data_IF_581091589688
#
_entry.id   IF_581091589688
#
_cell.length_a   1.000
_cell.length_b   1.000
_cell.length_c   1.000
_cell.angle_alpha   90.00
_cell.angle_beta   90.00
_cell.angle_gamma   90.00
#
_symmetry.space_group_name_H-M   'P 1'
#
loop_
_entity.id
_entity.type
_entity.pdbx_description
1 polymer ?
#
# COMPACT_ATOMS: atom_id res chain seq x y z
N UNK A 1 9.42 14.56 18.21
CA UNK A 1 10.57 14.24 16.69
C UNK A 1 9.74 15.23 15.80
N UNK A 2 11.01 15.98 14.79
CA UNK A 2 10.05 16.19 13.86
C UNK A 2 9.62 15.25 12.28
N UNK A 3 8.16 15.40 12.68
CA UNK A 3 7.53 14.08 11.34
C UNK A 3 7.28 14.79 10.63
N UNK A 4 7.22 14.28 9.27
CA UNK A 4 6.94 14.55 8.14
C UNK A 4 6.06 13.79 7.48
N UNK A 5 4.75 14.43 7.13
CA UNK A 5 3.74 13.00 6.55
C UNK A 5 3.59 13.30 5.17
N UNK A 6 3.57 12.86 4.29
CA UNK A 6 3.89 12.58 2.50
C UNK A 6 2.70 12.24 2.38
N UNK A 7 1.97 13.09 1.56
CA UNK A 7 0.10 12.58 1.33
C UNK A 7 -1.01 13.58 2.36
N UNK A 8 -1.87 13.53 1.37
CA UNK A 8 -3.14 14.24 2.06
C UNK A 8 -4.16 13.57 1.85
N UNK A 9 -4.52 12.65 1.97
CA UNK A 9 -5.42 11.59 2.04
C UNK A 9 -6.17 11.09 3.34
N UNK A 10 -7.00 10.32 3.60
CA UNK A 10 -7.60 10.02 4.77
C UNK A 10 -6.18 9.10 5.53
N UNK A 11 -5.54 8.52 5.37
CA UNK A 11 -4.80 8.12 6.27
C UNK A 11 -3.64 9.05 6.50
N UNK A 12 -3.39 10.53 6.03
CA UNK A 12 -2.23 11.41 6.08
C UNK A 12 -3.19 11.99 7.35
N UNK A 13 -4.46 12.26 7.52
CA UNK A 13 -5.18 13.00 8.33
C UNK A 13 -5.44 12.31 9.36
N UNK A 14 -5.72 10.92 9.43
CA UNK A 14 -5.80 10.32 10.65
C UNK A 14 -4.28 9.83 11.36
N UNK A 15 -3.13 9.86 10.80
CA UNK A 15 -1.91 9.58 11.51
C UNK A 15 -1.65 11.28 11.97
N UNK A 16 -2.05 12.34 11.35
CA UNK A 16 -1.77 13.75 11.78
C UNK A 16 -2.57 14.03 13.24
N UNK A 17 -3.34 13.00 13.44
CA UNK A 17 -4.29 13.11 14.43
C UNK A 17 -3.26 12.35 15.98
N UNK A 18 -3.60 10.94 15.29
CA UNK A 18 -2.64 10.22 15.69
C UNK A 18 -1.53 10.87 16.37
N UNK A 19 -0.30 11.17 15.86
CA UNK A 19 1.07 11.76 16.31
C UNK A 19 0.84 13.11 17.03
N UNK A 20 -0.21 14.21 16.92
CA UNK A 20 -0.02 15.12 17.33
C UNK A 20 -0.59 15.31 18.55
N UNK A 21 -1.57 14.03 18.85
CA UNK A 21 -2.60 13.61 20.02
C UNK A 21 -0.89 12.98 20.91
N UNK A 22 0.35 12.31 20.36
CA UNK A 22 1.36 12.22 21.57
C UNK A 22 2.17 12.86 21.07
N UNK A 23 1.70 14.31 21.16
CA UNK A 23 2.70 15.51 21.60
C UNK A 23 3.91 15.30 20.64
N UNK A 24 3.53 14.77 19.43
CA UNK A 24 4.70 15.05 18.25
C UNK A 24 4.42 16.39 17.01
N UNK A 25 5.68 16.95 16.55
CA UNK A 25 5.27 17.85 15.91
C UNK A 25 5.32 17.13 14.40
N UNK A 26 4.08 17.77 13.43
CA UNK A 26 4.02 16.85 13.00
C UNK A 26 3.56 18.12 11.47
N UNK A 27 4.60 17.73 10.43
CA UNK A 27 4.07 18.91 9.17
C UNK A 27 3.42 17.82 7.90
N UNK A 28 2.73 18.64 6.89
CA UNK A 28 2.00 17.66 6.01
C UNK A 28 2.76 17.90 4.72
N UNK A 29 3.41 17.44 3.41
CA UNK A 29 4.02 17.69 2.42
C UNK A 29 2.38 17.07 1.45
N UNK A 30 1.84 17.80 0.33
CA UNK A 30 1.42 17.27 -0.40
C UNK A 30 0.90 18.10 -1.32
N UNK A 31 0.53 17.80 -2.33
CA UNK A 31 -0.16 18.58 -3.20
C UNK A 31 -1.30 19.11 -3.12
N UNK A 32 -2.06 19.41 -1.96
CA UNK A 32 -3.40 19.68 -1.53
C UNK A 32 -2.97 20.82 -0.58
N UNK A 33 -2.16 20.63 -0.57
CA UNK A 33 -1.58 21.95 0.74
C UNK A 33 -2.23 23.40 0.82
N UNK A 34 -2.67 24.06 -0.60
CA UNK A 34 -3.59 25.36 -0.99
C UNK A 34 -5.67 24.56 -0.20
N UNK A 35 -5.48 23.86 -0.85
CA UNK A 35 -7.36 23.33 0.04
C UNK A 35 -7.26 23.25 1.59
N UNK A 36 -6.01 22.30 1.79
CA UNK A 36 -5.95 22.49 3.10
C UNK A 36 -5.81 23.50 3.96
N UNK A 37 -5.23 23.91 3.97
CA UNK A 37 -4.49 25.37 4.31
C UNK A 37 -5.61 26.48 4.30
N UNK A 38 -6.37 26.73 3.14
CA UNK A 38 -7.57 27.49 2.95
C UNK A 38 -8.96 27.11 3.69
N UNK A 39 -8.80 25.66 4.57
CA UNK A 39 -9.75 25.14 5.08
C UNK A 39 -9.67 25.12 6.71
N UNK A 40 -8.27 24.94 6.81
CA UNK A 40 -8.30 25.53 8.29
C UNK A 40 -8.90 26.03 8.55
N UNK A 41 -10.00 26.05 9.85
CA UNK A 41 -10.55 26.65 10.59
C UNK A 41 -9.68 27.91 11.41
N UNK A 42 -10.31 28.64 12.01
CA UNK A 42 -9.87 29.47 12.69
C UNK A 42 -8.69 29.26 13.96
N UNK A 43 -9.09 28.02 14.60
CA UNK A 43 -7.96 27.62 15.16
C UNK A 43 -6.82 26.93 15.01
N UNK A 44 -6.58 26.58 13.73
CA UNK A 44 -5.58 26.08 12.42
C UNK A 44 -6.01 24.40 12.90
N UNK A 45 -6.94 24.22 13.20
CA UNK A 45 -6.73 22.37 13.78
C UNK A 45 -7.73 21.59 12.82
N UNK A 46 -7.46 20.39 12.68
CA UNK A 46 -7.74 19.55 12.09
C UNK A 46 -8.45 18.46 13.45
N UNK A 47 -9.65 18.39 12.99
CA UNK A 47 -10.57 16.88 13.88
C UNK A 47 -10.43 16.17 13.16
N UNK A 48 -10.22 14.80 14.40
CA UNK A 48 -9.94 13.40 14.08
C UNK A 48 -10.74 12.18 14.80
N UNK A 49 -11.90 11.79 14.46
CA UNK A 49 -12.95 11.38 15.08
C UNK A 49 -12.71 9.78 15.15
N UNK A 50 -12.72 9.60 16.97
CA UNK A 50 -12.21 7.97 16.84
C UNK A 50 -13.96 6.97 17.45
N UNK A 51 -13.84 5.84 17.49
CA UNK A 51 -15.12 5.06 17.11
C UNK A 51 -15.11 5.01 18.79
N UNK A 52 -14.07 5.40 19.72
CA UNK A 52 -14.53 5.82 21.20
C UNK A 52 -15.11 6.60 21.66
N UNK A 53 -15.57 7.85 20.80
CA UNK A 53 -15.97 8.84 21.70
C UNK A 53 -15.44 10.22 21.83
N UNK A 54 -14.17 9.85 21.75
CA UNK A 54 -13.06 10.93 21.90
C UNK A 54 -12.43 11.28 20.76
N UNK A 55 -12.69 12.71 20.24
CA UNK A 55 -12.27 13.65 19.18
C UNK A 55 -10.40 13.64 19.71
N UNK A 56 -9.76 13.47 18.47
CA UNK A 56 -8.27 14.28 18.67
C UNK A 56 -7.93 15.38 18.07
N UNK A 57 -7.44 16.26 18.43
CA UNK A 57 -7.34 18.56 17.86
C UNK A 57 -6.19 17.68 17.59
N UNK A 58 -5.72 18.10 16.08
CA UNK A 58 -4.33 18.11 15.45
C UNK A 58 -4.37 19.51 15.06
N UNK A 59 -2.88 20.29 15.06
CA UNK A 59 -2.67 21.49 14.69
C UNK A 59 -1.54 20.78 14.32
N UNK A 60 -1.48 20.98 12.50
CA UNK A 60 0.38 21.19 11.53
C UNK A 60 0.85 22.23 12.00
N UNK A 61 2.06 21.49 12.30
CA UNK A 61 3.35 22.54 12.23
C UNK A 61 3.59 23.72 10.94
N UNK A 62 3.44 22.66 9.89
CA UNK A 62 3.37 23.08 8.04
C UNK A 62 1.95 22.39 7.56
N UNK A 63 1.38 22.41 6.87
CA UNK A 63 1.48 22.40 5.86
C UNK A 63 1.74 22.79 4.26
N UNK A 64 2.38 22.11 3.33
CA UNK A 64 2.81 22.50 1.82
C UNK A 64 2.96 21.92 0.99
N UNK A 65 3.22 21.87 -0.43
CA UNK A 65 3.58 21.25 -1.31
C UNK A 65 5.23 21.36 -1.84
N UNK A 66 5.45 22.40 -0.86
CA UNK A 66 6.88 22.74 -1.26
C UNK A 66 8.18 21.62 -0.20
N UNK A 67 8.29 20.62 -0.99
CA UNK A 67 9.15 19.86 0.14
C UNK A 67 11.02 20.50 0.77
N UNK A 68 11.23 21.78 0.50
CA UNK A 68 12.59 22.64 1.30
C UNK A 68 12.21 23.09 2.47
N UNK A 69 10.56 23.26 2.77
CA UNK A 69 10.16 23.81 4.37
C UNK A 69 9.98 22.77 5.11
N UNK A 70 10.24 21.20 4.78
CA UNK A 70 10.00 20.45 5.44
C UNK A 70 10.86 19.01 5.68
N UNK A 71 11.11 18.78 4.75
CA UNK A 71 12.55 17.80 4.65
C UNK A 71 14.05 17.79 5.34
N UNK A 72 14.45 19.16 4.99
CA UNK A 72 15.71 19.00 6.01
C UNK A 72 15.55 18.72 7.38
N UNK A 73 14.38 19.37 8.24
CA UNK A 73 14.14 19.36 9.63
C UNK A 73 13.85 17.70 9.93
N UNK A 74 13.12 16.76 9.20
CA UNK A 74 12.59 15.80 9.42
C UNK A 74 14.03 14.95 10.05
N UNK A 75 13.39 14.41 11.44
CA UNK A 75 13.45 13.01 11.70
C UNK A 75 13.03 11.45 11.20
N UNK A 76 11.85 12.17 10.83
CA UNK A 76 10.86 10.70 10.11
C UNK A 76 9.97 10.80 9.20
N UNK A 77 10.07 10.42 8.12
CA UNK A 77 9.10 10.80 6.99
C UNK A 77 8.50 9.38 6.88
N UNK A 78 6.48 9.96 6.72
CA UNK A 78 5.75 8.84 6.67
C UNK A 78 5.44 8.83 5.24
N UNK A 79 5.79 8.06 4.24
CA UNK A 79 5.30 7.97 2.87
C UNK A 79 3.96 7.21 2.92
N UNK A 80 2.75 8.05 2.99
CA UNK A 80 1.25 7.02 2.55
C UNK A 80 0.54 7.21 1.19
N UNK A 81 1.68 7.56 0.58
CA UNK A 81 1.22 7.90 -1.28
C UNK A 81 1.25 6.40 -1.50
N UNK A 82 0.48 5.74 -2.19
CA UNK A 82 0.34 4.96 -3.21
C UNK A 82 1.24 4.49 -4.08
N UNK A 83 1.69 3.05 -4.29
CA UNK A 83 3.07 2.73 -4.68
C UNK A 83 3.67 3.51 -6.26
N UNK A 84 2.77 3.61 -6.78
CA UNK A 84 2.74 4.31 -8.05
C UNK A 84 3.53 5.75 -8.11
N UNK A 85 3.15 6.51 -7.05
CA UNK A 85 3.69 8.06 -6.79
C UNK A 85 4.65 8.26 -5.94
N UNK A 86 5.25 6.90 -5.71
CA UNK A 86 6.24 7.37 -4.58
C UNK A 86 7.88 7.42 -5.13
N UNK A 87 8.03 6.89 -6.32
CA UNK A 87 9.49 7.33 -7.18
C UNK A 87 9.39 8.69 -7.30
N UNK A 88 8.47 9.32 -7.64
CA UNK A 88 8.35 10.82 -8.24
C UNK A 88 8.21 11.99 -6.54
N UNK A 89 7.36 10.83 -5.70
CA UNK A 89 7.98 11.07 -4.42
C UNK A 89 9.77 11.27 -3.63
N UNK A 90 10.29 10.10 -3.95
CA UNK A 90 11.73 9.99 -3.38
C UNK A 90 12.62 10.54 -4.12
N UNK A 91 12.48 10.61 -5.23
CA UNK A 91 12.99 11.71 -6.49
C UNK A 91 13.19 12.80 -5.85
N UNK A 92 12.03 13.99 -5.42
CA UNK A 92 12.25 14.83 -4.83
C UNK A 92 12.59 15.20 -3.74
N UNK A 93 12.37 14.30 -2.84
CA UNK A 93 12.85 14.55 -1.19
C UNK A 93 14.59 14.42 -1.35
N UNK A 94 15.32 13.54 -2.08
CA UNK A 94 16.39 12.72 -2.12
C UNK A 94 17.57 14.02 -1.81
N UNK A 95 17.64 14.82 -2.32
CA UNK A 95 18.57 16.05 -2.14
C UNK A 95 18.33 17.38 -1.28
N UNK A 96 17.46 16.74 -0.59
CA UNK A 96 16.47 17.20 0.65
C UNK A 96 16.70 17.02 2.06
N UNK A 97 17.30 15.90 2.07
CA UNK A 97 16.89 14.38 3.59
C UNK A 97 18.48 15.31 3.85
N UNK A 98 18.66 16.08 5.33
CA UNK A 98 19.59 16.07 6.12
C UNK A 98 20.86 14.28 6.00
N UNK A 99 21.80 15.40 5.95
CA UNK A 99 23.29 14.40 6.49
C UNK A 99 23.52 14.70 7.65
N UNK A 100 23.28 15.13 8.52
CA UNK A 100 23.97 15.87 9.71
C UNK A 100 23.20 14.77 10.69
N UNK A 101 22.24 13.97 10.42
CA UNK A 101 21.22 13.51 11.33
C UNK A 101 20.67 12.09 11.19
N UNK A 102 20.53 11.02 11.54
CA UNK A 102 19.34 9.90 11.19
C UNK A 102 18.14 10.09 10.19
N UNK A 103 17.92 9.74 9.31
CA UNK A 103 16.48 10.14 8.53
C UNK A 103 15.82 8.78 8.49
N UNK A 104 14.80 8.35 9.11
CA UNK A 104 14.29 7.48 8.80
C UNK A 104 13.17 7.59 7.84
N UNK A 105 12.79 6.87 6.68
CA UNK A 105 11.55 6.54 5.71
C UNK A 105 10.74 5.26 6.03
N UNK A 106 9.67 5.60 6.34
CA UNK A 106 8.50 5.05 6.41
C UNK A 106 7.41 5.01 5.42
N UNK A 107 7.00 3.82 4.85
CA UNK A 107 5.92 3.64 3.88
C UNK A 107 4.63 2.89 4.75
N UNK A 108 3.54 3.73 4.09
CA UNK A 108 2.49 3.42 4.90
C UNK A 108 1.38 2.84 4.07
N UNK A 109 1.28 1.71 3.48
CA UNK A 109 1.00 0.50 3.19
C UNK A 109 2.50 0.00 2.72
N UNK A 110 3.93 -0.25 3.33
CA UNK A 110 5.18 -0.73 2.76
C UNK A 110 5.58 -1.44 2.01
N UNK A 111 4.89 -2.07 1.17
CA UNK A 111 4.76 -2.89 -0.36
C UNK A 111 5.58 -2.15 -1.69
N UNK A 112 5.75 -2.92 -2.37
CA UNK A 112 6.02 -2.21 -4.39
C UNK A 112 7.28 -2.44 -3.74
N UNK A 113 8.29 -3.00 -2.97
CA UNK A 113 9.47 -3.28 -2.82
C UNK A 113 9.77 -2.01 -2.54
N UNK A 114 9.58 -1.47 -1.43
CA UNK A 114 10.02 0.19 -1.16
C UNK A 114 11.40 0.60 -0.93
N UNK A 115 11.83 -0.71 0.25
CA UNK A 115 13.47 -0.33 0.78
C UNK A 115 13.99 -0.62 -0.49
N UNK A 116 13.94 -1.46 -1.64
CA UNK A 116 14.54 -1.27 -3.12
C UNK A 116 14.65 -0.01 -3.85
N UNK A 117 13.38 0.86 -3.64
CA UNK A 117 12.84 1.72 -4.16
C UNK A 117 13.55 2.81 -3.68
N UNK A 118 13.56 3.12 -2.27
CA UNK A 118 14.43 4.06 -1.52
C UNK A 118 15.71 4.03 -2.04
N UNK A 119 16.44 2.72 -1.94
CA UNK A 119 18.07 2.52 -2.38
C UNK A 119 18.17 2.79 -4.12
N UNK A 120 17.26 3.01 -4.82
CA UNK A 120 17.07 3.42 -6.07
C UNK A 120 17.61 5.14 -6.14
N UNK A 121 16.33 5.63 -5.70
CA UNK A 121 16.28 7.30 -5.72
C UNK A 121 17.36 8.10 -4.64
N UNK A 122 17.25 7.53 -3.57
CA UNK A 122 17.70 7.84 -2.67
C UNK A 122 19.79 7.75 -2.11
N UNK A 123 20.11 6.43 -2.45
CA UNK A 123 20.81 5.63 -2.63
C UNK A 123 21.28 5.25 -1.47
N UNK A 124 22.21 4.54 -1.10
CA UNK A 124 22.89 3.90 0.67
C UNK A 124 23.52 4.78 1.02
N UNK A 125 23.02 5.59 1.66
CA UNK A 125 23.35 6.85 2.62
C UNK A 125 23.26 5.84 3.95
N UNK A 126 24.64 5.97 4.46
CA UNK A 126 24.96 5.36 6.11
C UNK A 126 23.74 6.20 7.23
N UNK A 127 23.41 7.05 6.58
CA UNK A 127 22.37 8.06 7.75
C UNK A 127 20.66 7.69 6.91
N UNK A 128 20.51 7.37 6.74
CA UNK A 128 18.76 6.75 5.87
C UNK A 128 19.31 5.86 5.85
N UNK A 129 17.55 5.28 6.67
CA UNK A 129 17.15 3.80 6.00
C UNK A 129 15.58 3.71 6.05
N UNK A 130 15.21 2.58 5.29
CA UNK A 130 13.90 2.71 4.79
C UNK A 130 12.92 1.60 5.85
N UNK A 131 11.53 1.90 6.49
CA UNK A 131 11.23 0.46 6.97
C UNK A 131 9.94 0.90 6.11
N UNK A 132 8.63 0.12 6.74
CA UNK A 132 7.54 -0.20 6.03
C UNK A 132 6.45 -0.66 7.43
N UNK A 133 5.52 -0.76 7.26
CA UNK A 133 4.24 -1.12 8.19
C UNK A 133 2.80 -1.67 6.62
N UNK A 134 3.24 -3.00 7.37
CA UNK A 134 2.55 -4.44 6.11
C UNK A 134 1.40 -3.43 5.82
N UNK A 135 0.04 -3.00 6.56
CA UNK A 135 -1.23 -2.61 6.37
C UNK A 135 -1.44 -1.15 7.08
N UNK A 136 -2.33 -0.36 6.66
CA UNK A 136 -2.41 1.20 7.25
C UNK A 136 -3.12 0.39 8.54
N UNK A 137 -2.17 1.33 9.66
CA UNK A 137 -2.78 1.58 10.67
C UNK A 137 -4.33 1.34 11.30
N UNK A 138 -5.08 2.28 11.03
CA UNK A 138 -6.19 2.68 10.91
C UNK A 138 -7.10 2.59 9.86
N UNK A 139 -8.24 2.70 9.64
CA UNK A 139 -9.20 2.52 8.70
C UNK A 139 -10.01 3.91 9.26
N UNK A 140 -9.46 4.34 8.43
CA UNK A 140 -10.04 6.44 8.10
C UNK A 140 -11.04 6.13 7.05
N UNK A 141 -11.77 7.03 6.62
CA UNK A 141 -13.06 7.84 5.89
C UNK A 141 -13.80 9.20 6.55
N UNK A 142 -14.46 9.39 5.55
CA UNK A 142 -15.22 10.46 5.97
C UNK A 142 -14.54 12.00 5.37
N UNK A 143 -13.38 11.75 4.53
CA UNK A 143 -12.36 13.35 4.88
C UNK A 143 -12.70 14.21 4.10
N UNK A 144 -13.06 15.49 5.28
CA UNK A 144 -13.13 16.67 4.71
C UNK A 144 -11.61 17.00 4.50
N UNK A 145 -10.79 17.88 3.88
CA UNK A 145 -9.63 17.98 3.63
C UNK A 145 -9.26 19.23 4.55
N UNK A 146 -8.30 19.19 5.70
CA UNK A 146 -8.21 20.11 6.52
C UNK A 146 -9.11 20.87 7.17
N UNK A 147 -10.28 19.84 7.59
CA UNK A 147 -11.11 19.69 8.49
C UNK A 147 -11.25 18.48 9.54
N UNK A 148 -11.55 17.75 8.69
CA UNK A 148 -11.60 16.64 9.68
C UNK A 148 -11.85 15.06 9.24
N UNK A 149 -11.34 14.28 9.86
CA UNK A 149 -11.70 12.51 9.08
C UNK A 149 -12.48 11.78 10.14
N UNK A 150 -12.73 10.63 10.41
CA UNK A 150 -13.19 9.71 10.80
C UNK A 150 -12.37 8.61 10.90
N UNK A 151 -11.08 7.71 11.96
CA UNK A 151 -11.13 6.79 12.46
C UNK A 151 -11.96 5.77 12.21
N UNK A 152 -12.25 4.70 11.82
CA UNK A 152 -13.53 3.80 11.94
C UNK A 152 -13.31 2.73 12.68
N UNK A 153 -11.78 2.22 12.72
CA UNK A 153 -11.09 1.23 13.82
C UNK A 153 -9.42 1.53 13.43
N UNK A 154 -9.21 0.77 14.47
CA UNK A 154 -7.39 0.56 14.97
C UNK A 154 -7.42 -0.77 14.54
N UNK A 155 -6.40 -1.74 14.03
CA UNK A 155 -5.53 -2.50 14.14
C UNK A 155 -4.98 -3.24 15.21
N UNK A 156 -5.52 -3.90 15.59
CA UNK A 156 -5.12 -5.08 16.78
C UNK A 156 -3.45 -4.97 17.06
N UNK A 157 -2.84 -4.77 15.73
CA UNK A 157 -1.30 -5.51 15.78
C UNK A 157 -0.65 -4.77 14.19
N UNK A 158 0.42 -3.94 14.64
CA UNK A 158 1.27 -3.62 13.71
C UNK A 158 2.04 -4.67 12.95
N UNK A 159 2.66 -5.34 11.78
CA UNK A 159 3.51 -5.87 10.99
C UNK A 159 4.46 -4.66 10.78
N UNK A 160 5.87 -4.59 11.08
CA UNK A 160 6.67 -3.82 10.26
C UNK A 160 7.77 -4.64 10.03
N UNK A 161 8.64 -4.29 8.37
CA UNK A 161 9.99 -4.54 7.99
C UNK A 161 10.90 -3.60 8.16
N UNK A 162 12.61 -3.12 8.12
CA UNK A 162 13.17 -2.56 8.01
C UNK A 162 14.20 -2.97 7.00
N UNK A 163 14.74 -2.08 6.60
CA UNK A 163 15.80 -2.76 5.69
C UNK A 163 16.83 -2.69 5.89
N UNK A 164 17.56 -3.69 5.57
CA UNK A 164 18.75 -4.18 6.21
C UNK A 164 18.99 -3.84 7.84
N UNK A 165 18.39 -4.71 8.39
CA UNK A 165 18.27 -4.40 9.74
C UNK A 165 19.88 -4.30 10.49
N UNK A 166 19.65 -3.51 11.18
CA UNK A 166 20.74 -3.12 12.36
C UNK A 166 20.61 -3.10 13.87
N UNK A 167 21.10 -3.55 15.20
CA UNK A 167 20.71 -3.40 16.29
C UNK A 167 20.35 -2.05 16.28
N UNK A 168 20.73 -0.93 15.91
CA UNK A 168 20.44 0.42 15.94
C UNK A 168 19.28 0.80 15.50
N UNK A 169 18.83 0.54 13.97
CA UNK A 169 18.05 0.52 13.09
C UNK A 169 16.86 0.37 13.81
N UNK A 170 16.40 -1.32 14.33
CA UNK A 170 15.42 -2.10 15.08
C UNK A 170 15.11 -1.70 16.08
N UNK A 171 16.28 -0.73 17.24
CA UNK A 171 15.85 -0.37 18.60
C UNK A 171 15.12 1.58 17.87
N UNK A 172 15.57 1.95 16.94
CA UNK A 172 14.97 3.56 16.58
C UNK A 172 13.60 3.29 16.28
N UNK A 173 13.20 2.06 15.20
CA UNK A 173 12.32 1.96 14.66
C UNK A 173 11.24 1.52 15.64
N UNK A 174 11.69 0.41 16.24
CA UNK A 174 10.77 0.20 17.46
C UNK A 174 10.10 1.24 18.49
N UNK A 175 11.40 2.34 19.07
CA UNK A 175 11.16 3.71 19.70
C UNK A 175 10.08 4.29 18.66
N UNK A 176 10.06 4.83 17.57
CA UNK A 176 9.16 5.67 16.78
C UNK A 176 7.72 4.88 17.27
N UNK A 177 7.29 3.82 16.51
CA UNK A 177 6.13 2.28 16.78
C UNK A 177 5.80 3.38 18.10
N UNK A 178 6.56 2.65 18.92
CA UNK A 178 6.31 2.72 20.88
C UNK A 178 5.53 4.22 20.85
N UNK A 179 6.09 5.10 20.67
CA UNK A 179 5.39 6.87 21.13
C UNK A 179 4.45 7.12 19.71
N UNK A 180 4.33 6.44 18.64
CA UNK A 180 3.65 7.12 17.84
C UNK A 180 2.45 6.41 17.55
N UNK A 181 2.10 5.19 17.95
CA UNK A 181 0.61 3.86 17.65
C UNK A 181 0.88 3.68 19.21
N UNK A 182 -0.71 3.40 18.83
CA UNK A 182 -1.15 2.71 20.43
C UNK A 182 -1.36 1.26 20.36
N UNK A 183 -0.95 0.60 18.77
CA UNK A 183 -0.95 -0.74 18.64
C UNK A 183 0.37 -1.31 19.14
N UNK A 184 0.53 -2.84 19.64
CA UNK A 184 1.62 -3.40 19.30
C UNK A 184 2.10 -3.23 18.34
N UNK A 185 3.40 -3.23 18.56
CA UNK A 185 4.31 -3.82 16.84
C UNK A 185 5.29 -4.43 16.81
N UNK A 186 4.89 -5.49 15.94
CA UNK A 186 5.67 -7.07 15.49
C UNK A 186 6.69 -6.75 14.32
N UNK A 187 8.10 -6.66 14.47
CA UNK A 187 8.70 -6.95 13.42
C UNK A 187 8.97 -8.42 12.63
N UNK A 188 8.52 -8.05 11.27
CA UNK A 188 8.90 -9.20 10.60
C UNK A 188 10.22 -9.34 10.09
N UNK A 189 10.62 -10.61 9.78
CA UNK A 189 11.96 -10.98 9.51
C UNK A 189 12.58 -10.15 8.24
N UNK A 190 11.88 -10.17 7.28
CA UNK A 190 12.48 -9.66 5.69
C UNK A 190 11.38 -8.44 5.35
N UNK A 191 12.30 -7.60 4.85
CA UNK A 191 11.20 -6.30 3.72
C UNK A 191 10.42 -7.33 2.78
N UNK A 192 10.79 -7.84 2.21
CA UNK A 192 10.35 -8.73 0.89
C UNK A 192 8.47 -9.30 1.27
N UNK A 193 8.52 -9.45 2.53
CA UNK A 193 7.44 -10.00 2.92
C UNK A 193 6.28 -8.98 2.50
N UNK A 194 6.29 -7.47 2.94
CA UNK A 194 5.44 -7.04 3.00
C UNK A 194 4.84 -7.01 1.36
N UNK A 195 5.80 -7.24 0.55
CA UNK A 195 5.59 -6.99 -0.77
C UNK A 195 5.25 -7.94 -1.08
N UNK A 196 5.51 -9.16 -1.02
CA UNK A 196 4.83 -10.70 -1.00
C UNK A 196 3.34 -10.78 -0.70
N UNK A 197 3.06 -10.02 0.59
CA UNK A 197 1.83 -9.98 1.20
C UNK A 197 0.60 -9.23 0.23
N UNK A 198 1.35 -8.77 -1.26
CA UNK A 198 0.03 -7.70 -2.05
C UNK A 198 -0.52 -8.27 -2.06
N UNK A 199 -2.36 -8.83 -1.78
CA UNK A 199 -3.01 -9.87 -2.33
C UNK A 199 -3.96 -8.34 -3.32
N UNK A 200 -4.24 -7.47 -2.85
CA UNK A 200 -4.41 -6.46 -3.95
C UNK A 200 -4.57 -6.73 -5.82
N UNK A 201 -3.16 -7.34 -5.97
CA UNK A 201 -3.19 -7.22 -7.90
C UNK A 201 -4.09 -8.76 -7.87
N UNK A 202 -3.86 -9.54 -7.17
CA UNK A 202 -4.03 -11.08 -7.32
C UNK A 202 -5.90 -10.96 -7.26
N UNK A 203 -6.44 -10.06 -6.57
CA UNK A 203 -7.87 -9.76 -6.63
C UNK A 203 -8.72 -9.05 -7.17
N UNK A 204 -7.77 -7.99 -7.69
CA UNK A 204 -8.71 -7.01 -8.44
C UNK A 204 -8.57 -7.11 -9.96
N UNK A 205 -7.30 -7.38 -10.33
CA UNK A 205 -7.00 -7.53 -11.55
C UNK A 205 -7.70 -8.84 -12.37
N UNK A 206 -8.08 -10.25 -11.66
CA UNK A 206 -8.65 -11.25 -11.86
C UNK A 206 -10.43 -10.94 -12.17
N UNK A 207 -10.49 -10.24 -11.78
CA UNK A 207 -11.64 -9.62 -11.50
C UNK A 207 -12.01 -8.74 -12.76
N UNK A 208 -11.59 -7.67 -13.17
CA UNK A 208 -11.43 -7.16 -13.91
C UNK A 208 -11.12 -7.87 -15.49
N UNK A 209 -10.20 -8.69 -15.51
CA UNK A 209 -10.12 -9.68 -16.30
C UNK A 209 -11.36 -10.16 -16.52
N UNK A 210 -12.07 -10.79 -15.83
CA UNK A 210 -13.13 -11.70 -15.91
C UNK A 210 -14.03 -10.81 -16.43
N UNK A 211 -14.38 -9.74 -16.20
CA UNK A 211 -15.83 -8.57 -16.64
C UNK A 211 -15.06 -8.14 -18.19
N UNK A 212 -14.21 -7.53 -18.39
CA UNK A 212 -13.97 -6.95 -19.79
C UNK A 212 -12.69 -7.75 -20.90
N UNK A 213 -12.28 -9.08 -20.00
CA UNK A 213 -10.91 -9.35 -20.89
C UNK A 213 -11.28 -10.48 -22.16
N UNK A 214 -9.86 -10.80 -22.47
CA UNK A 214 -10.58 -11.89 -23.81
C UNK A 214 -11.53 -13.43 -23.44
N UNK A 215 -11.70 -13.53 -22.30
CA UNK A 215 -12.82 -14.52 -22.10
C UNK A 215 -14.43 -14.35 -21.38
N UNK A 216 -14.48 -12.85 -21.26
CA UNK A 216 -15.19 -12.25 -20.85
C UNK A 216 -16.54 -12.37 -21.51
N UNK A 217 -17.62 -12.38 -20.98
CA UNK A 217 -18.65 -12.35 -22.55
C UNK A 217 -18.96 -10.54 -22.41
N UNK A 218 -18.44 -9.92 -22.60
CA UNK A 218 -18.13 -8.57 -22.58
C UNK A 218 -18.64 -7.98 -24.03
N UNK A 219 -19.89 -7.81 -24.89
CA UNK A 219 -20.33 -7.39 -26.19
C UNK A 219 -18.67 -6.38 -26.40
N UNK A 220 -18.56 -5.50 -25.44
CA UNK A 220 -17.46 -4.25 -25.87
C UNK A 220 -18.17 -2.72 -25.70
N UNK A 221 -19.72 -3.12 -25.48
CA UNK A 221 -19.98 -2.12 -25.55
C UNK A 221 -20.26 -1.50 -23.59
N UNK A 222 -20.71 -0.36 -23.62
CA UNK A 222 -20.50 0.42 -22.06
C UNK A 222 -21.61 -0.44 -21.46
N UNK A 223 -21.58 -0.32 -20.01
CA UNK A 223 -22.34 -1.39 -19.49
C UNK A 223 -23.49 -0.10 -19.00
N UNK A 224 -24.43 -0.54 -18.90
CA UNK A 224 -26.24 0.31 -18.69
C UNK A 224 -25.89 0.35 -16.93
N UNK A 225 -25.41 -0.19 -15.99
CA UNK A 225 -25.45 0.58 -14.41
C UNK A 225 -23.99 0.01 -14.19
N UNK A 226 -23.72 0.79 -13.05
CA UNK A 226 -22.29 0.68 -12.11
C UNK A 226 -22.05 -0.79 -11.13
N UNK A 227 -21.20 -1.66 -11.98
CA UNK A 227 -20.90 -2.72 -11.27
C UNK A 227 -20.71 -2.84 -9.79
N UNK A 228 -20.37 -3.98 -9.03
CA UNK A 228 -20.31 -4.09 -8.10
C UNK A 228 -18.66 -4.85 -8.05
N UNK A 229 -17.73 -5.13 -7.59
CA UNK A 229 -16.44 -5.48 -7.41
C UNK A 229 -16.87 -6.93 -6.66
N UNK A 230 -17.64 -7.25 -5.39
CA UNK A 230 -17.23 -8.60 -5.17
C UNK A 230 -19.08 -8.70 -4.54
N UNK A 231 -19.95 -8.05 -4.94
CA UNK A 231 -21.66 -8.75 -4.34
C UNK A 231 -21.95 -9.32 -6.07
N UNK A 232 -21.52 -8.63 -7.40
CA UNK A 232 -21.37 -8.53 -8.99
C UNK A 232 -20.12 -10.42 -8.85
N UNK A 233 -19.35 -10.94 -8.46
CA UNK A 233 -18.44 -11.42 -8.71
C UNK A 233 -18.89 -12.83 -9.04
N UNK A 234 -18.36 -13.62 -10.48
CA UNK A 234 -18.86 -14.72 -10.76
C UNK A 234 -17.91 -15.53 -10.36
N UNK A 235 -18.00 -16.68 -10.35
CA UNK A 235 -17.45 -18.30 -10.36
C UNK A 235 -16.68 -17.95 -11.41
N UNK A 236 -16.74 -17.70 -12.44
CA UNK A 236 -14.98 -17.42 -13.44
C UNK A 236 -14.22 -16.71 -12.78
N UNK A 237 -14.65 -15.18 -12.25
CA UNK A 237 -13.82 -14.49 -11.29
C UNK A 237 -13.15 -15.33 -10.14
N UNK A 238 -13.97 -15.93 -9.83
CA UNK A 238 -13.21 -16.57 -8.67
C UNK A 238 -12.38 -17.27 -8.62
N UNK A 239 -12.64 -18.26 -9.79
CA UNK A 239 -11.93 -19.30 -10.58
C UNK A 239 -10.38 -18.81 -10.80
N UNK A 240 -10.38 -18.02 -11.26
CA UNK A 240 -8.94 -16.56 -12.20
C UNK A 240 -8.25 -16.32 -10.72
N UNK A 241 -9.42 -15.80 -9.73
CA UNK A 241 -8.52 -15.25 -8.37
C UNK A 241 -7.61 -16.53 -7.54
N UNK A 242 -8.15 -17.27 -7.38
CA UNK A 242 -7.49 -18.93 -7.18
C UNK A 242 -6.51 -19.43 -7.80
N UNK A 243 -6.42 -19.31 -9.42
CA UNK A 243 -5.17 -19.79 -9.96
C UNK A 243 -4.29 -18.66 -10.05
N UNK A 244 -4.30 -17.18 -9.88
CA UNK A 244 -3.22 -16.03 -9.51
C UNK A 244 -2.83 -16.67 -8.11
N UNK A 245 -3.84 -16.34 -6.95
CA UNK A 245 -3.13 -17.28 -5.68
C UNK A 245 -2.50 -18.25 -5.51
N UNK A 246 -2.71 -19.54 -6.51
CA UNK A 246 -2.25 -20.47 -6.19
C UNK A 246 -0.59 -20.40 -7.03
N UNK A 247 -0.59 -19.62 -8.29
CA UNK A 247 0.48 -18.98 -8.69
C UNK A 247 2.11 -17.69 -7.53
N UNK A 248 1.18 -17.23 -7.03
CA UNK A 248 1.38 -16.94 -5.69
C UNK A 248 2.34 -17.74 -5.24
N UNK A 249 1.53 -18.59 -4.35
CA UNK A 249 1.78 -19.89 -3.33
C UNK A 249 3.13 -20.15 -4.00
N UNK A 250 3.14 -20.51 -4.87
CA UNK A 250 4.35 -21.02 -5.92
C UNK A 250 5.40 -20.06 -6.03
N UNK A 251 5.61 -18.92 -5.95
CA UNK A 251 5.88 -17.82 -5.77
C UNK A 251 6.94 -17.75 -4.10
N UNK A 252 5.91 -17.68 -3.40
CA UNK A 252 6.25 -17.79 -1.87
C UNK A 252 6.83 -18.73 -1.44
N UNK A 253 6.69 -20.00 -1.65
CA UNK A 253 7.39 -21.30 -1.97
C UNK A 253 8.67 -21.51 -1.83
N UNK A 254 9.24 -20.56 -3.25
CA UNK A 254 10.53 -20.27 -3.95
C UNK A 254 11.30 -19.13 -3.05
N UNK A 255 10.59 -18.38 -2.53
CA UNK A 255 11.28 -17.07 -1.84
C UNK A 255 11.52 -17.79 -0.66
N UNK A 256 10.58 -18.65 0.25
CA UNK A 256 11.08 -19.31 1.52
C UNK A 256 12.24 -20.06 1.41
N UNK A 257 12.38 -20.99 0.25
CA UNK A 257 13.77 -21.49 -0.48
C UNK A 257 15.19 -20.72 -0.79
N UNK A 258 14.87 -19.23 -1.39
CA UNK A 258 16.07 -18.36 -1.40
C UNK A 258 16.32 -17.18 -0.25
N UNK A 259 15.31 -17.25 0.43
CA UNK A 259 15.57 -16.87 1.87
C UNK A 259 16.03 -17.48 2.53
N UNK A 260 15.81 -18.50 3.14
CA UNK A 260 16.01 -19.68 3.71
C UNK A 260 14.85 -19.38 5.29
N UNK A 261 14.09 -18.30 5.01
CA UNK A 261 13.24 -18.02 6.42
C UNK A 261 11.22 -18.23 5.62
N UNK A 262 10.48 -17.85 7.03
CA UNK A 262 9.32 -18.35 6.78
C UNK A 262 8.68 -16.65 5.99
N UNK A 263 7.98 -16.47 5.71
CA UNK A 263 7.28 -15.83 5.66
C UNK A 263 5.66 -15.98 5.76
N UNK A 264 5.29 -15.64 6.88
CA UNK A 264 4.47 -16.26 7.93
C UNK A 264 2.72 -15.77 7.52
N UNK A 265 2.82 -14.27 7.29
CA UNK A 265 1.59 -13.01 6.60
C UNK A 265 1.42 -12.89 5.44
N UNK A 266 2.32 -13.98 4.33
CA UNK A 266 1.72 -13.98 3.07
C UNK A 266 0.75 -15.40 3.16
N UNK A 267 -0.41 -15.72 3.27
CA UNK A 267 -1.20 -17.03 3.47
C UNK A 267 -2.32 -16.87 1.94
N UNK A 268 -2.43 -17.75 1.59
CA UNK A 268 -3.59 -17.55 0.72
C UNK A 268 -4.85 -17.21 0.52
N UNK A 269 -5.08 -16.33 -0.49
CA UNK A 269 -5.83 -15.25 0.04
C UNK A 269 -7.42 -15.80 0.55
N UNK A 270 -7.80 -16.21 0.41
CA UNK A 270 -9.00 -17.43 1.37
C UNK A 270 -8.90 -17.46 2.42
N UNK A 271 -7.66 -18.22 2.62
CA UNK A 271 -7.24 -17.99 4.41
C UNK A 271 -7.17 -16.71 5.17
N UNK A 272 -6.43 -15.58 4.48
CA UNK A 272 -6.65 -14.36 5.09
C UNK A 272 -7.69 -13.68 4.84
N UNK A 273 -8.58 -13.45 3.71
CA UNK A 273 -9.85 -13.15 3.90
C UNK A 273 -10.67 -13.32 5.18
N UNK A 274 -10.88 -14.80 5.42
CA UNK A 274 -11.29 -15.50 6.34
C UNK A 274 -10.81 -15.08 7.84
N UNK A 275 -9.69 -15.21 7.84
CA UNK A 275 -8.84 -14.62 8.97
C UNK A 275 -8.91 -13.03 9.57
N UNK A 276 -9.49 -12.47 9.13
CA UNK A 276 -9.56 -10.96 8.75
C UNK A 276 -11.13 -10.56 9.08
N UNK A 277 -12.05 -11.34 8.09
CA UNK A 277 -13.58 -10.82 8.36
C UNK A 277 -14.14 -11.96 9.79
N UNK A 278 -13.56 -13.73 9.33
CA UNK A 278 -14.06 -14.49 10.31
C UNK A 278 -15.49 -14.21 10.48
N UNK A 279 -16.32 -14.07 11.63
CA UNK A 279 -17.66 -14.32 11.75
C UNK A 279 -18.33 -13.43 11.31
N UNK A 280 -17.97 -12.28 10.65
CA UNK A 280 -18.98 -11.46 9.65
C UNK A 280 -19.34 -12.13 8.04
N UNK A 281 -18.49 -13.30 7.81
CA UNK A 281 -18.48 -13.98 6.47
C UNK A 281 -19.93 -14.75 6.50
N UNK A 282 -20.43 -14.57 6.00
CA UNK A 282 -22.23 -15.73 6.41
C UNK A 282 -22.29 -17.51 5.67
N UNK A 283 -21.15 -17.30 4.36
CA UNK A 283 -20.74 -18.69 3.94
C UNK A 283 -19.42 -18.51 3.66
N UNK A 284 -18.32 -19.13 4.32
CA UNK A 284 -16.50 -19.03 4.13
C UNK A 284 -16.07 -20.57 3.13
N UNK A 285 -17.21 -21.41 2.41
CA UNK A 285 -16.75 -22.32 2.39
C UNK A 285 -15.87 -22.44 0.98
N UNK A 286 -15.81 -20.95 0.10
CA UNK A 286 -15.44 -21.16 -1.30
C UNK A 286 -14.87 -19.83 -1.30
N UNK A 287 -14.34 -19.85 -2.28
CA UNK A 287 -13.67 -18.04 -2.33
C UNK A 287 -14.81 -16.99 -2.98
N UNK A 288 -15.20 -17.77 -3.77
CA UNK A 288 -16.88 -17.34 -4.39
C UNK A 288 -18.27 -16.62 -3.09
N UNK A 289 -17.98 -17.89 -2.43
CA UNK A 289 -19.25 -17.34 -1.42
C UNK A 289 -18.54 -16.60 -0.43
N UNK A 290 -17.53 -16.51 0.21
CA UNK A 290 -17.12 -16.06 0.96
C UNK A 290 -16.64 -14.56 0.46
N UNK A 291 -16.54 -13.50 -0.43
CA UNK A 291 -16.51 -12.83 -1.13
C UNK A 291 -18.20 -12.15 -1.48
N UNK A 292 -18.86 -12.67 -1.87
CA UNK A 292 -19.94 -12.45 -1.93
C UNK A 292 -20.96 -12.07 -0.83
N UNK A 293 -20.80 -12.75 0.75
CA UNK A 293 -21.32 -13.05 1.42
C UNK A 293 -20.46 -12.19 2.60
N UNK A 294 -19.69 -11.73 2.61
CA UNK A 294 -18.67 -10.61 3.56
C UNK A 294 -19.61 -9.28 3.12
N UNK A 295 -19.97 -8.75 4.68
CA UNK A 295 -20.58 -7.24 4.55
C UNK A 295 -19.96 -6.42 4.51
N UNK A 296 -18.71 -6.57 4.77
CA UNK A 296 -17.35 -5.43 4.69
C UNK A 296 -17.10 -5.39 2.92
N UNK A 297 -17.50 -6.12 2.14
CA UNK A 297 -17.63 -5.74 0.90
C UNK A 297 -18.69 -5.63 -0.20
N UNK A 298 -19.87 -5.09 0.74
CA UNK A 298 -21.22 -4.60 0.21
C UNK A 298 -20.86 -3.07 -0.13
N UNK A 299 -21.48 -3.26 -1.41
CA UNK A 299 -21.60 -2.17 -2.33
C UNK A 299 -20.05 -1.13 -2.97
N UNK A 300 -18.74 -2.15 -2.72
CA UNK A 300 -17.79 -1.71 -2.97
C UNK A 300 -17.92 -1.41 -4.92
N UNK A 301 -18.18 -0.10 -5.32
CA UNK A 301 -17.92 -0.56 -6.80
C UNK A 301 -16.66 -0.18 -7.43
N UNK A 302 -16.62 -0.64 -8.51
CA UNK A 302 -15.83 -0.72 -10.07
C UNK A 302 -15.33 0.31 -10.29
N UNK A 303 -14.45 1.13 -10.08
CA UNK A 303 -14.09 2.23 -10.77
C UNK A 303 -14.93 2.52 -12.13
N UNK A 304 -15.79 3.37 -12.64
CA UNK A 304 -16.37 3.41 -13.56
C UNK A 304 -16.54 4.63 -14.22
N UNK A 305 -15.90 5.40 -15.49
CA UNK A 305 -16.69 6.20 -15.95
C UNK A 305 -18.02 6.46 -17.20
N UNK A 306 -18.07 7.51 -16.50
CA UNK A 306 -19.78 7.76 -17.45
C UNK A 306 -19.47 8.31 -18.42
N UNK A 307 -19.87 7.62 -19.81
CA UNK A 307 -19.85 8.13 -21.15
C UNK A 307 -20.98 7.52 -22.32
N UNK A 308 -21.42 7.81 -23.54
CA UNK A 308 -22.65 7.71 -24.27
C UNK A 308 -22.87 6.54 -23.76
N UNK A 309 -24.16 6.09 -23.82
CA UNK A 309 -24.57 4.91 -23.90
C UNK A 309 -24.56 4.02 -22.21
N UNK A 310 -23.48 4.71 -21.58
CA UNK A 310 -23.63 4.09 -20.06
C UNK A 310 -22.16 4.42 -19.51
N UNK A 311 -22.02 3.28 -18.82
CA UNK A 311 -20.30 2.79 -18.25
C UNK A 311 -19.71 1.87 -18.70
N UNK A 312 -17.59 2.60 -18.29
CA UNK A 312 -17.17 1.81 -19.08
C UNK A 312 -15.62 2.31 -17.76
N UNK A 313 -15.09 0.74 -17.84
CA UNK A 313 -14.46 0.64 -16.90
C UNK A 313 -13.13 1.72 -16.55
N UNK A 314 -12.63 2.72 -15.90
CA UNK A 314 -11.64 3.79 -15.67
C UNK A 314 -10.09 2.86 -15.96
N UNK A 315 -9.22 2.78 -17.00
CA UNK A 315 -8.56 2.31 -17.44
C UNK A 315 -7.17 2.77 -16.48
N UNK A 316 -7.44 4.54 -16.00
CA UNK A 316 -6.58 5.16 -15.28
C UNK A 316 -6.29 5.07 -13.55
N UNK A 317 -7.42 4.36 -13.54
CA UNK A 317 -7.97 4.33 -12.21
C UNK A 317 -6.34 3.44 -11.33
N UNK A 318 -6.30 3.70 -10.03
CA UNK A 318 -5.07 3.29 -9.72
C UNK A 318 -5.26 1.53 -9.40
N UNK A 319 -6.50 0.86 -9.51
CA UNK A 319 -6.11 -0.53 -9.61
C UNK A 319 -5.09 -1.05 -10.87
N UNK A 320 -5.41 -0.15 -11.80
CA UNK A 320 -4.56 -0.12 -12.92
C UNK A 320 -3.20 0.36 -12.83
N UNK A 321 -3.21 1.76 -12.09
CA UNK A 321 -1.92 1.90 -12.38
C UNK A 321 -0.59 1.84 -11.15
N UNK A 322 -1.97 1.15 -10.23
CA UNK A 322 -0.52 1.06 -9.33
C UNK A 322 -0.13 -0.98 -9.26
N UNK A 323 -1.42 -1.66 -8.92
CA UNK A 323 -1.57 -2.72 -8.82
C UNK A 323 -0.81 -3.53 -10.18
N UNK A 324 -0.41 -3.22 -11.27
CA UNK A 324 -0.09 -3.63 -12.38
C UNK A 324 1.69 -3.52 -12.17
N UNK A 325 1.75 -2.47 -12.59
CA UNK A 325 3.12 -1.90 -12.15
C UNK A 325 4.30 -2.10 -10.60
N UNK A 326 3.57 -2.40 -10.19
CA UNK A 326 4.15 -2.40 -8.58
C UNK A 326 3.56 -3.57 -7.85
N UNK A 327 2.56 -4.59 -8.41
CA UNK A 327 2.20 -5.95 -7.72
C UNK A 327 2.18 -6.81 -8.73
N UNK A 328 1.64 -6.56 -9.76
CA UNK A 328 1.68 -8.13 -10.39
C UNK A 328 3.58 -7.62 -11.70
N UNK A 329 3.84 -7.27 -11.65
CA UNK A 329 5.78 -6.76 -12.09
C UNK A 329 6.04 -7.50 -10.93
N UNK A 330 5.60 -7.10 -9.68
CA UNK A 330 6.96 -8.23 -8.43
C UNK A 330 6.88 -9.31 -8.62
N UNK A 331 5.32 -9.89 -9.20
CA UNK A 331 5.42 -11.28 -8.46
C UNK A 331 5.68 -11.89 -9.84
N UNK A 332 5.98 -11.04 -11.54
CA UNK A 332 6.13 -11.86 -12.66
C UNK A 332 7.80 -11.82 -12.33
N UNK A 333 8.45 -10.72 -11.95
CA UNK A 333 9.97 -11.07 -12.18
C UNK A 333 10.33 -11.61 -10.71
N UNK A 334 9.89 -11.60 -9.72
CA UNK A 334 10.29 -12.57 -8.74
C UNK A 334 10.00 -14.16 -9.31
N UNK A 335 9.41 -14.76 -10.02
CA UNK A 335 8.76 -15.57 -10.63
C UNK A 335 9.77 -16.45 -11.70
N UNK A 336 10.20 -15.37 -12.51
CA UNK A 336 11.15 -15.28 -13.46
C UNK A 336 12.35 -15.88 -12.87
N UNK A 337 13.03 -14.95 -11.71
CA UNK A 337 14.45 -15.37 -11.28
C UNK A 337 14.31 -16.25 -10.05
N UNK A 338 13.25 -17.13 -10.26
CA UNK A 338 13.52 -17.86 -9.04
C UNK A 338 12.48 -19.40 -9.79
N UNK A 339 12.42 -19.08 -11.32
CA UNK A 339 12.44 -20.38 -12.36
C UNK A 339 10.93 -20.89 -11.58
N UNK A 340 9.93 -20.21 -11.18
CA UNK A 340 8.66 -20.13 -11.28
C UNK A 340 7.15 -19.95 -12.63
N UNK A 341 6.57 -21.31 -12.54
CA UNK A 341 6.15 -20.72 -13.45
C UNK A 341 4.88 -20.20 -13.18
N UNK A 342 4.39 -19.44 -14.00
CA UNK A 342 3.04 -18.58 -13.59
C UNK A 342 2.58 -17.48 -14.79
N UNK A 343 1.53 -19.03 -15.13
CA UNK A 343 1.20 -18.35 -16.59
C UNK A 343 -0.39 -17.64 -16.77
N UNK A 344 -1.23 -17.41 -15.60
CA UNK A 344 -2.39 -16.61 -15.14
C UNK A 344 -1.94 -15.38 -14.67
N UNK A 345 -1.15 -15.50 -13.84
CA UNK A 345 -0.08 -13.68 -13.67
C UNK A 345 0.13 -13.03 -14.62
N UNK A 346 0.81 -14.25 -16.04
CA UNK A 346 1.60 -12.97 -16.68
C UNK A 346 0.08 -12.85 -17.99
N UNK A 347 -0.86 -13.92 -18.37
CA UNK A 347 -1.52 -13.84 -19.06
C UNK A 347 -2.57 -12.12 -18.45
N UNK A 348 -2.95 -12.00 -17.42
CA UNK A 348 -4.25 -10.96 -17.09
C UNK A 348 -2.93 -9.81 -17.10
N UNK A 349 -1.77 -10.14 -16.65
CA UNK A 349 -0.79 -8.62 -16.94
C UNK A 349 -0.30 -8.51 -17.58
N UNK A 350 -0.48 -9.30 -19.08
CA UNK A 350 -0.43 -8.81 -20.54
C UNK A 350 -1.44 -7.77 -21.12
N UNK A 351 -3.02 -8.59 -20.90
CA UNK A 351 -3.81 -8.18 -20.76
C UNK A 351 -4.17 -6.57 -20.49
N UNK A 352 -3.82 -6.84 -19.31
CA UNK A 352 -3.93 -5.09 -18.75
C UNK A 352 -3.14 -4.04 -18.89
N UNK A 353 -2.03 -4.65 -19.42
CA UNK A 353 -1.01 -3.52 -19.89
C UNK A 353 -1.06 -3.23 -21.54
N UNK A 354 -1.89 -4.44 -22.17
CA UNK A 354 -2.69 -3.75 -23.19
C UNK A 354 -3.59 -2.89 -23.47
N UNK A 355 -4.63 -3.45 -22.57
CA UNK A 355 -5.91 -2.41 -22.32
C UNK A 355 -5.63 -1.20 -21.76
N UNK A 356 -4.72 -1.08 -21.05
CA UNK A 356 -4.16 0.63 -20.37
C UNK A 356 -3.69 1.46 -21.44
N UNK A 357 -3.40 0.43 -22.47
CA UNK A 357 -2.07 1.18 -23.51
C UNK A 357 -0.48 1.59 -22.80
N UNK A 358 -0.33 0.84 -21.41
CA UNK A 358 1.06 0.68 -21.33
C UNK A 358 1.31 1.64 -19.81
N UNK A 359 1.99 1.37 -19.19
CA UNK A 359 2.56 2.20 -18.28
C UNK A 359 3.92 2.72 -18.28
N UNK A 360 4.26 3.94 -17.41
CA UNK A 360 5.53 4.72 -17.92
C UNK A 360 6.51 4.13 -16.84
N UNK A 361 5.85 3.83 -15.77
CA UNK A 361 7.09 3.28 -14.78
C UNK A 361 6.64 1.98 -14.36
N UNK A 362 7.85 1.43 -14.00
CA UNK A 362 7.40 -0.21 -13.05
C UNK A 362 8.25 -0.41 -12.01
N UNK A 363 8.24 -1.47 -11.03
CA UNK A 363 9.21 -1.94 -10.11
C UNK A 363 10.31 -2.83 -10.52
N UNK A 364 10.29 -2.96 -11.73
CA UNK A 364 11.82 -3.56 -12.50
C UNK A 364 12.69 -2.08 -12.28
N UNK A 365 12.65 -0.80 -12.48
CA UNK A 365 13.65 -0.39 -12.61
C UNK A 365 14.39 -0.36 -11.31
N UNK A 366 13.79 -0.79 -10.22
CA UNK A 366 14.15 -0.78 -9.14
C UNK A 366 14.64 -2.24 -8.23
N UNK A 367 14.87 -3.23 -9.43
CA UNK A 367 14.34 -4.38 -9.02
C UNK A 367 16.20 -4.94 -8.97
N UNK A 368 16.90 -5.00 -7.87
CA UNK A 368 18.25 -5.28 -7.87
C UNK A 368 18.81 -6.67 -8.66
N UNK A 369 19.69 -6.01 -9.43
CA UNK A 369 19.91 -7.13 -10.30
C UNK A 369 20.46 -8.43 -10.03
N UNK A 370 21.24 -8.65 -8.97
CA UNK A 370 21.60 -9.60 -8.15
C UNK A 370 20.76 -10.37 -7.84
N UNK A 371 19.42 -9.95 -7.49
CA UNK A 371 18.29 -10.69 -6.42
C UNK A 371 17.86 -12.13 -7.56
N UNK A 372 18.02 -12.99 -6.75
CA UNK A 372 18.48 -13.58 -5.34
C UNK A 372 19.25 -14.01 -5.01
N UNK A 373 20.10 -13.93 -5.56
CA UNK A 373 21.44 -14.47 -5.32
C UNK A 373 22.40 -13.62 -4.09
N UNK A 374 22.03 -12.72 -3.79
CA UNK A 374 22.93 -11.89 -2.70
C UNK A 374 21.88 -12.26 -1.36
N UNK A 375 22.22 -12.91 -1.18
CA UNK A 375 22.47 -12.66 0.96
C UNK A 375 24.03 -12.93 1.19
N UNK A 376 24.25 -11.84 1.95
CA UNK A 376 25.78 -11.42 2.67
C UNK A 376 26.52 -10.68 2.30
N UNK A 377 26.32 -9.16 2.45
CA UNK A 377 27.68 -9.02 3.13
C UNK A 377 26.95 -7.65 4.00
N UNK A 378 27.43 -8.38 5.02
CA UNK A 378 27.75 -7.47 6.45
C UNK A 378 29.00 -7.44 6.07
N UNK A 379 29.08 -5.83 5.27
CA UNK A 379 30.14 -5.35 5.25
C UNK A 379 31.13 -4.65 6.71
N UNK A 380 31.57 -5.38 7.38
CA UNK A 380 32.28 -5.84 8.53
C UNK A 380 32.50 -4.34 9.40
#
# INVERSE_FOLDING_TARGET
>A
MNIVIIGGGQQAHALLGIFASRGQEVSMLTRKAQEINERLGANGQIVVSTPYGEDLHAKPVRVTDNPVEVIPQADLIFITNPANDRPRVLAQIANLISEDKVVQLCAIPGWGAFDWMVDYHIGRRSNVYAWGIKDTPVMASHLTPGQSVSILGFKKELFYAISNPTHIKVELAKKALEKLFYQPASRVEHYIELSACAGNPIEHLPILYSLVGPYSQWDGKPFKERLNFYEDLTEFAAYLIKKCDEEQQAILAALKGAYRSEFPFVLPLHEDIVKIYGRQIADPRTLYSTFRTNPAYAGIKIPMLTCEGGFEVNRRHRIFTEDVPYGMDFFLEAAKRLNVNTPMLAEIRDWAYEYCGGFEDNIKRYFPSGWPQRPMALVR
#
